data_IF_036209922597
#
_entry.id   IF_036209922597
#
_cell.length_a   1.000
_cell.length_b   1.000
_cell.length_c   1.000
_cell.angle_alpha   90.00
_cell.angle_beta   90.00
_cell.angle_gamma   90.00
#
_symmetry.space_group_name_H-M   'P 1'
#
loop_
_entity.id
_entity.type
_entity.pdbx_description
1 polymer ?
#
# COMPACT_ATOMS: atom_id res chain seq x y z
N UNK A 1 -17.36 5.51 -8.34
CA UNK A 1 -16.55 4.90 -7.27
C UNK A 1 -16.51 3.54 -6.87
N UNK A 2 -17.52 2.35 -6.95
CA UNK A 2 -17.76 1.24 -6.88
C UNK A 2 -16.37 0.67 -7.64
N UNK A 3 -15.92 0.66 -8.57
CA UNK A 3 -14.69 0.45 -9.53
C UNK A 3 -13.63 0.05 -8.62
N UNK A 4 -13.54 1.45 -7.84
CA UNK A 4 -12.28 1.61 -7.21
C UNK A 4 -12.20 0.93 -5.99
N UNK A 5 -13.04 0.71 -5.16
CA UNK A 5 -13.23 0.13 -4.10
C UNK A 5 -13.39 -1.20 -4.50
N UNK A 6 -13.50 -2.10 -6.01
CA UNK A 6 -13.27 -3.54 -6.31
C UNK A 6 -11.59 -3.40 -6.08
N UNK A 7 -10.82 -2.30 -6.77
CA UNK A 7 -9.85 -2.54 -7.30
C UNK A 7 -9.17 -2.98 -6.24
N UNK A 8 -9.43 -2.42 -4.77
CA UNK A 8 -8.78 -1.98 -3.39
C UNK A 8 -8.57 -3.29 -3.33
N UNK A 9 -10.13 -4.09 -3.44
CA UNK A 9 -9.77 -5.74 -2.71
C UNK A 9 -9.14 -6.17 -3.48
N UNK A 10 -8.63 -6.22 -4.99
CA UNK A 10 -7.73 -6.92 -5.28
C UNK A 10 -6.16 -6.92 -4.97
N UNK A 11 -6.08 -5.20 -4.20
CA UNK A 11 -4.86 -5.16 -3.20
C UNK A 11 -4.12 -6.03 -2.35
N UNK A 12 -5.36 -6.56 -1.62
CA UNK A 12 -5.07 -7.49 -0.56
C UNK A 12 -4.46 -8.47 -0.49
N UNK A 13 -4.84 -9.40 -1.85
CA UNK A 13 -3.68 -10.70 -1.85
C UNK A 13 -2.47 -9.97 -2.22
N UNK A 14 -2.41 -9.16 -3.26
CA UNK A 14 -1.13 -8.52 -3.80
C UNK A 14 -0.46 -7.86 -2.40
N UNK A 15 -0.82 -7.39 -1.30
CA UNK A 15 -0.35 -7.03 -0.08
C UNK A 15 0.29 -7.80 0.73
N UNK A 16 -0.51 -9.26 0.76
CA UNK A 16 -0.12 -10.98 1.60
C UNK A 16 0.87 -11.72 0.84
N UNK A 17 0.59 -11.40 -0.47
CA UNK A 17 1.75 -11.70 -1.16
C UNK A 17 3.39 -11.11 -1.01
N UNK A 18 3.14 -9.70 -1.23
CA UNK A 18 4.51 -9.14 -1.02
C UNK A 18 4.89 -9.24 0.37
N UNK A 19 4.32 -9.40 1.71
CA UNK A 19 4.36 -9.85 2.86
C UNK A 19 4.83 -11.16 3.23
N UNK A 20 4.15 -11.99 2.19
CA UNK A 20 4.79 -13.53 2.34
C UNK A 20 6.30 -13.74 1.51
N UNK A 21 6.21 -13.05 0.42
CA UNK A 21 8.05 -12.70 -0.37
C UNK A 21 8.70 -12.53 0.81
N UNK A 22 8.53 -11.39 1.44
CA UNK A 22 9.56 -11.10 2.58
C UNK A 22 9.74 -12.19 3.49
N UNK A 23 8.75 -13.09 4.16
CA UNK A 23 8.87 -13.49 5.45
C UNK A 23 9.07 -14.83 5.11
N UNK A 24 8.29 -15.31 3.94
CA UNK A 24 9.46 -16.53 4.09
C UNK A 24 10.26 -16.82 2.93
N UNK A 25 10.38 -15.56 2.05
CA UNK A 25 11.75 -15.20 0.92
C UNK A 25 13.43 -15.21 1.73
N UNK A 26 13.43 -13.54 1.55
CA UNK A 26 14.83 -13.01 1.68
C UNK A 26 14.36 -12.50 2.64
N UNK A 27 13.98 -12.35 4.15
CA UNK A 27 14.09 -12.06 4.93
C UNK A 27 15.14 -13.07 6.12
N UNK A 28 14.83 -14.25 5.95
CA UNK A 28 15.69 -15.57 6.33
C UNK A 28 17.15 -14.71 6.24
N UNK A 29 17.47 -13.82 4.70
CA UNK A 29 19.27 -14.30 4.64
C UNK A 29 19.00 -12.31 4.51
N UNK A 30 18.30 -11.84 5.93
CA UNK A 30 18.34 -10.28 5.74
C UNK A 30 18.11 -9.43 7.16
N UNK A 31 18.56 -8.72 7.81
CA UNK A 31 18.12 -8.60 9.02
C UNK A 31 16.68 -7.85 8.78
N UNK A 32 16.05 -7.94 9.59
CA UNK A 32 14.63 -7.49 9.51
C UNK A 32 14.42 -5.98 9.06
N UNK A 33 15.12 -4.80 9.41
CA UNK A 33 14.84 -3.44 9.06
C UNK A 33 14.95 -3.62 7.40
N UNK A 34 16.59 -4.06 6.70
CA UNK A 34 16.43 -4.24 5.21
C UNK A 34 15.67 -5.27 4.77
N UNK A 35 14.80 -6.22 5.20
CA UNK A 35 13.94 -6.79 4.74
C UNK A 35 12.89 -6.08 4.72
N UNK A 36 12.14 -5.34 5.66
CA UNK A 36 11.16 -4.77 5.39
C UNK A 36 11.17 -3.19 4.45
N UNK A 37 12.56 -2.58 4.47
CA UNK A 37 12.80 -1.57 3.59
C UNK A 37 12.22 -2.14 2.33
N UNK A 38 13.43 -3.38 1.62
CA UNK A 38 12.84 -4.10 0.84
C UNK A 38 11.53 -4.48 -0.28
N UNK A 39 10.72 -5.01 1.31
CA UNK A 39 9.63 -5.21 0.38
C UNK A 39 8.67 -3.75 0.53
N UNK A 40 8.59 -2.54 1.17
CA UNK A 40 8.21 -1.67 1.01
C UNK A 40 8.35 -0.84 -0.24
N UNK A 41 10.10 -0.94 -1.15
CA UNK A 41 10.54 -0.76 -1.97
C UNK A 41 9.42 -1.87 -3.42
N UNK A 42 9.60 -3.27 -2.99
CA UNK A 42 9.24 -3.82 -3.77
C UNK A 42 7.71 -3.75 -3.74
N UNK A 43 6.79 -3.05 -2.83
CA UNK A 43 5.43 -2.89 -2.71
C UNK A 43 5.07 -1.73 -3.50
N UNK A 44 5.90 -0.21 -3.52
CA UNK A 44 6.01 1.02 -4.03
C UNK A 44 5.81 0.47 -5.53
N UNK A 45 6.54 -0.36 -6.19
CA UNK A 45 6.75 -0.45 -7.63
C UNK A 45 5.50 -1.57 -8.29
N UNK A 46 5.41 -2.52 -7.29
CA UNK A 46 4.06 -3.62 -7.88
C UNK A 46 2.99 -2.97 -7.64
N UNK A 47 2.39 -2.08 -6.64
CA UNK A 47 1.56 -1.27 -6.33
C UNK A 47 1.30 -0.25 -7.59
N UNK A 48 2.39 0.59 -7.75
CA UNK A 48 2.62 1.43 -9.07
C UNK A 48 2.20 0.61 -9.93
N UNK A 49 2.63 -0.13 -10.38
CA UNK A 49 2.17 -0.67 -11.81
C UNK A 49 1.04 -1.10 -11.68
N UNK A 50 -0.21 -1.73 -10.76
CA UNK A 50 -1.27 -1.76 -10.82
C UNK A 50 -1.94 -0.98 -10.44
N UNK A 51 -1.53 0.11 -9.86
CA UNK A 51 -2.42 1.17 -9.78
C UNK A 51 -2.52 2.18 -11.15
N UNK A 52 -1.66 1.94 -12.15
CA UNK A 52 -1.10 2.60 -13.57
C UNK A 52 -1.92 1.59 -14.24
N UNK A 53 -1.94 0.38 -14.50
CA UNK A 53 -3.51 -0.09 -14.73
C UNK A 53 -4.86 -0.10 -14.48
N UNK A 54 -4.82 0.47 -13.05
CA UNK A 54 -6.17 0.72 -13.26
C UNK A 54 -6.96 1.67 -13.03
N UNK A 55 -5.69 3.16 -13.20
CA UNK A 55 -6.11 4.25 -14.02
C UNK A 55 -6.36 4.18 -15.42
N UNK A 56 -5.66 3.30 -16.21
CA UNK A 56 -5.65 3.50 -17.35
C UNK A 56 -6.78 2.92 -17.63
N UNK A 57 -7.09 1.77 -17.30
CA UNK A 57 -8.26 1.05 -17.94
C UNK A 57 -9.62 1.56 -17.24
N UNK A 58 -9.82 2.45 -15.93
CA UNK A 58 -10.73 3.26 -15.89
C UNK A 58 -10.15 4.53 -15.18
N UNK A 59 -10.02 5.30 -16.61
CA UNK A 59 -9.86 6.57 -16.18
C UNK A 59 -10.37 7.73 -15.21
N UNK A 60 -9.99 7.71 -13.99
CA UNK A 60 -10.91 9.12 -13.23
C UNK A 60 -11.78 10.31 -14.20
N UNK A 61 -12.76 10.85 -14.16
CA UNK A 61 -13.22 12.12 -14.74
C UNK A 61 -12.37 13.06 -14.32
N UNK A 62 -11.75 13.59 -13.57
CA UNK A 62 -10.73 14.40 -13.28
C UNK A 62 -9.80 13.96 -12.12
N UNK A 63 -8.90 15.20 -12.19
CA UNK A 63 -7.95 15.07 -11.16
C UNK A 63 -8.56 15.23 -9.89
N UNK A 64 -9.13 15.72 -9.06
CA UNK A 64 -10.17 15.37 -7.88
C UNK A 64 -10.33 14.16 -7.38
N UNK A 65 -11.31 13.57 -8.57
CA UNK A 65 -11.57 12.19 -9.07
C UNK A 65 -10.36 11.44 -8.30
N UNK A 66 -9.36 11.48 -9.16
CA UNK A 66 -7.91 10.86 -8.91
C UNK A 66 -7.80 10.54 -7.38
N UNK A 67 -7.79 12.19 -7.04
CA UNK A 67 -6.82 11.97 -5.47
C UNK A 67 -7.98 11.75 -4.82
N UNK A 68 -9.55 11.57 -4.80
CA UNK A 68 -10.45 11.26 -4.04
C UNK A 68 -10.52 9.55 -3.94
N UNK A 69 -10.12 8.85 -4.83
CA UNK A 69 -9.39 7.57 -4.88
C UNK A 69 -8.66 6.91 -4.69
N UNK A 70 -7.36 7.69 -4.09
CA UNK A 70 -6.33 7.99 -3.78
C UNK A 70 -6.46 8.05 -1.99
N UNK A 71 -7.48 8.96 -1.74
CA UNK A 71 -7.50 8.80 -0.10
C UNK A 71 -8.19 7.89 0.21
N UNK A 72 -9.32 7.61 -0.56
CA UNK A 72 -10.41 6.44 -0.29
C UNK A 72 -9.34 4.78 -0.21
N UNK A 73 -8.11 4.48 -0.66
CA UNK A 73 -7.61 3.31 -1.10
C UNK A 73 -6.28 3.80 0.38
N UNK A 74 -6.33 4.76 0.74
CA UNK A 74 -5.53 5.23 1.80
C UNK A 74 -6.35 5.07 3.41
N UNK A 75 -7.60 5.19 3.41
CA UNK A 75 -8.25 5.41 4.38
C UNK A 75 -8.57 3.66 4.65
N UNK A 76 -9.42 3.18 3.74
CA UNK A 76 -9.39 1.99 3.57
C UNK A 76 -8.25 0.81 4.10
N UNK A 77 -6.71 1.03 3.47
CA UNK A 77 -5.64 0.30 3.93
C UNK A 77 -5.34 0.45 5.32
N UNK A 78 -4.91 1.64 5.58
CA UNK A 78 -4.89 1.94 7.09
C UNK A 78 -6.01 1.20 7.90
N UNK A 79 -7.23 1.56 8.19
CA UNK A 79 -8.61 0.55 8.52
C UNK A 79 -8.63 -0.57 8.63
N UNK A 80 -7.76 -1.29 7.56
CA UNK A 80 -7.52 -2.78 7.05
C UNK A 80 -6.60 -3.31 8.15
N UNK A 81 -5.32 -2.27 7.73
CA UNK A 81 -4.12 -2.83 8.49
C UNK A 81 -4.42 -3.10 9.93
N UNK A 82 -5.08 -1.71 10.67
CA UNK A 82 -5.01 -1.66 11.91
C UNK A 82 -6.68 -2.54 12.21
N UNK A 83 -7.08 -2.81 11.99
CA UNK A 83 -8.57 -3.99 11.64
C UNK A 83 -8.13 -5.10 12.09
N UNK A 84 -7.05 -5.68 10.81
CA UNK A 84 -6.94 -7.18 10.68
C UNK A 84 -5.79 -7.62 11.74
N UNK A 85 -4.87 -6.44 11.98
CA UNK A 85 -3.76 -6.45 12.72
C UNK A 85 -4.02 -6.82 14.20
N UNK A 86 -4.81 -5.36 14.35
CA UNK A 86 -5.01 -5.57 16.19
C UNK A 86 -6.57 -6.69 16.78
N UNK A 87 -7.05 -6.97 15.95
CA UNK A 87 -8.46 -8.07 16.39
C UNK A 87 -7.87 -9.15 15.63
N UNK A 88 -7.50 -9.34 14.69
CA UNK A 88 -6.71 -10.30 13.82
C UNK A 88 -6.04 -10.96 13.61
N UNK A 89 -4.89 -10.22 13.82
CA UNK A 89 -3.44 -10.77 14.93
C UNK A 89 -3.13 -10.61 16.01
N UNK A 90 -3.79 -9.95 17.06
CA UNK A 90 -3.88 -9.71 17.92
C UNK A 90 -2.89 -8.81 18.81
N UNK A 91 -1.95 -8.14 17.36
CA UNK A 91 -1.49 -7.13 17.61
C UNK A 91 -1.49 -6.08 18.51
N UNK A 92 -0.83 -5.33 19.53
CA UNK A 92 -1.12 -4.36 20.51
C UNK A 92 -1.03 -3.02 19.11
N UNK A 93 -1.26 -1.91 19.44
CA UNK A 93 -1.44 -1.02 18.78
C UNK A 93 -0.15 -0.33 19.15
N UNK A 94 0.59 -0.15 19.97
CA UNK A 94 2.05 -0.18 19.78
C UNK A 94 3.11 -0.46 18.53
N UNK A 95 2.51 -1.94 18.56
CA UNK A 95 3.23 -2.75 17.66
C UNK A 95 3.00 -2.47 16.17
N UNK A 96 1.88 -1.75 15.39
CA UNK A 96 1.19 -1.40 14.08
C UNK A 96 2.18 -0.21 14.48
N UNK A 97 1.54 1.09 14.96
CA UNK A 97 2.71 1.85 14.89
C UNK A 97 4.19 2.00 15.00
N UNK A 98 4.88 1.40 15.22
CA UNK A 98 6.23 0.72 15.11
C UNK A 98 6.15 1.16 13.82
N UNK A 99 5.68 0.56 12.34
CA UNK A 99 5.93 0.74 11.20
C UNK A 99 5.61 2.41 10.87
N UNK A 100 5.18 3.13 11.38
CA UNK A 100 5.30 4.38 11.05
C UNK A 100 6.42 5.25 11.39
N UNK A 101 7.13 5.00 11.80
CA UNK A 101 8.45 5.37 12.57
C UNK A 101 9.57 5.52 11.46
N UNK A 102 9.68 6.69 10.83
CA UNK A 102 10.76 6.63 9.99
C UNK A 102 12.06 6.81 10.36
N UNK A 103 12.00 7.60 11.83
CA UNK A 103 13.37 7.53 12.28
C UNK A 103 13.45 6.37 12.53
N UNK A 104 13.10 5.38 12.77
CA UNK A 104 13.44 3.92 13.06
C UNK A 104 13.81 3.22 11.85
N UNK A 105 14.00 4.05 10.53
CA UNK A 105 13.93 3.68 9.07
C UNK A 105 12.69 2.58 8.54
N UNK A 106 11.48 2.70 9.19
CA UNK A 106 10.52 1.99 9.00
C UNK A 106 9.97 2.79 7.43
N UNK A 107 9.76 2.57 6.26
CA UNK A 107 9.64 3.05 5.05
C UNK A 107 7.64 2.89 4.95
N UNK A 108 6.90 2.52 5.85
CA UNK A 108 5.60 2.06 5.50
C UNK A 108 4.84 3.08 5.53
N UNK A 109 5.11 4.41 5.50
CA UNK A 109 4.53 5.95 5.59
C UNK A 109 4.84 6.83 4.24
N UNK A 110 5.81 6.02 3.50
CA UNK A 110 6.17 6.24 1.75
C UNK A 110 5.38 5.81 1.42
N UNK A 111 5.26 4.35 1.78
CA UNK A 111 4.23 3.79 0.78
C UNK A 111 2.67 3.95 1.01
N UNK A 112 2.41 4.67 1.91
CA UNK A 112 0.89 5.00 2.57
C UNK A 112 0.77 6.45 1.32
N UNK A 113 1.72 7.00 1.40
CA UNK A 113 2.20 8.42 0.30
C UNK A 113 1.71 8.00 -1.11
N UNK A 114 2.91 6.96 -0.90
CA UNK A 114 2.70 6.72 -2.54
C UNK A 114 1.06 6.23 -2.84
N UNK A 115 0.94 5.31 -2.16
CA UNK A 115 -1.10 4.61 -2.49
C UNK A 115 -2.00 5.67 -2.67
N UNK A 116 -1.91 7.20 -2.00
CA UNK A 116 -2.98 8.18 -1.84
C UNK A 116 -2.62 9.04 -3.39
N UNK A 117 -1.20 9.23 -3.33
CA UNK A 117 -0.53 10.25 -4.78
C UNK A 117 -1.03 9.49 -5.88
N UNK A 118 -0.22 7.99 -5.81
CA UNK A 118 -0.58 7.53 -7.11
C UNK A 118 -1.45 7.59 -8.28
N UNK A 119 -2.71 7.54 -7.98
CA UNK A 119 -3.86 7.88 -8.82
C UNK A 119 -4.06 9.13 -9.69
N UNK A 120 -3.49 9.97 -8.85
CA UNK A 120 -3.44 11.41 -9.09
C UNK A 120 -2.36 11.49 -10.11
N UNK A 121 -1.06 11.12 -9.74
CA UNK A 121 0.06 11.45 -10.60
C UNK A 121 -0.05 10.82 -11.91
N UNK A 122 -0.89 9.66 -12.22
CA UNK A 122 -1.01 8.85 -13.32
C UNK A 122 -1.77 9.54 -14.18
N UNK A 123 -3.62 9.94 -13.36
CA UNK A 123 -3.96 10.77 -14.55
C UNK A 123 -3.40 11.88 -14.57
N UNK A 124 -2.50 12.62 -14.22
CA UNK A 124 -2.34 13.68 -14.48
C UNK A 124 -1.00 13.61 -15.63
N UNK A 125 -0.41 12.43 -15.89
CA UNK A 125 0.77 11.85 -16.26
C UNK A 125 -0.10 11.21 -17.90
N UNK A 126 -1.40 11.92 -17.86
CA UNK A 126 -1.91 11.04 -19.41
C UNK A 126 -1.98 9.51 -19.21
N UNK A 127 -1.34 9.12 -18.56
CA UNK A 127 -1.28 7.47 -18.50
C UNK A 127 -2.68 6.35 -18.83
#
# INVERSE_FOLDING_TARGET
>A
MGRYLLAWLAMIPLAIANGALRELGYARRMGERRAHQCSTLTAIVVFGAYIALVVRTWPPASAAQALAVGLLWLVLTVAFEFGFGHWGRGLPWRALLRDYDLRAGRLWPLFLAWLALAPWLFHRAGA
#
